data_IF_850096532824
#
_entry.id   IF_850096532824
#
_cell.length_a   1.000
_cell.length_b   1.000
_cell.length_c   1.000
_cell.angle_alpha   90.00
_cell.angle_beta   90.00
_cell.angle_gamma   90.00
#
_symmetry.space_group_name_H-M   'P 1'
#
loop_
_entity.id
_entity.type
_entity.pdbx_description
1 polymer ?
#
# COMPACT_ATOMS: atom_id res chain seq x y z
N UNK A 1 29.93 11.08 73.69
CA UNK A 1 30.21 12.70 72.96
C UNK A 1 31.24 11.96 71.43
N UNK A 2 30.80 12.33 70.77
CA UNK A 2 31.67 12.33 69.24
C UNK A 2 30.75 12.29 68.16
N UNK A 3 31.10 13.72 67.53
CA UNK A 3 30.22 14.75 66.43
C UNK A 3 30.70 13.91 65.13
N UNK A 4 30.14 13.44 64.04
CA UNK A 4 30.87 13.89 62.51
C UNK A 4 29.83 14.33 61.58
N UNK A 5 30.65 15.52 61.36
CA UNK A 5 30.46 16.40 60.63
C UNK A 5 29.67 15.80 59.20
N UNK A 6 29.23 16.92 58.17
CA UNK A 6 28.61 16.92 56.49
C UNK A 6 29.66 16.66 55.93
N UNK A 7 29.66 15.91 54.45
CA UNK A 7 29.97 16.40 53.85
C UNK A 7 29.09 16.03 52.48
N UNK A 8 28.49 17.73 51.79
CA UNK A 8 27.72 17.39 51.05
C UNK A 8 28.66 17.82 49.34
N UNK A 9 27.94 16.74 48.68
CA UNK A 9 28.29 17.05 46.96
C UNK A 9 27.13 17.30 46.03
N UNK A 10 26.98 18.30 45.77
CA UNK A 10 25.66 18.57 45.05
C UNK A 10 26.30 18.17 43.52
N UNK A 11 25.31 17.21 42.85
CA UNK A 11 25.55 16.72 41.49
C UNK A 11 24.18 16.80 41.18
N UNK A 12 24.03 17.99 40.18
CA UNK A 12 22.28 18.11 39.29
C UNK A 12 22.67 16.95 38.26
N UNK A 13 21.71 15.81 38.33
CA UNK A 13 21.35 15.02 37.15
C UNK A 13 20.85 15.87 35.74
N UNK A 14 21.10 15.92 34.66
CA UNK A 14 20.89 16.34 34.15
C UNK A 14 19.30 15.01 33.14
N UNK A 15 18.58 16.22 33.19
CA UNK A 15 17.03 15.85 32.64
C UNK A 15 17.54 14.98 31.13
N UNK A 16 17.40 13.94 31.22
CA UNK A 16 17.19 12.44 30.39
C UNK A 16 16.10 12.73 29.63
N UNK A 17 16.06 13.17 28.45
CA UNK A 17 14.61 12.61 27.79
C UNK A 17 13.94 11.32 27.67
N UNK A 18 12.68 10.73 28.04
CA UNK A 18 11.40 9.71 28.28
C UNK A 18 11.37 9.70 26.80
N UNK A 19 12.38 9.05 25.80
CA UNK A 19 11.50 8.14 24.68
C UNK A 19 10.47 7.44 25.34
N UNK A 20 9.22 7.48 24.42
CA UNK A 20 7.91 6.96 24.50
C UNK A 20 8.50 5.37 24.23
N UNK A 21 8.28 4.23 25.12
CA UNK A 21 8.99 2.95 24.80
C UNK A 21 7.86 2.54 23.86
N UNK A 22 8.26 1.91 22.27
CA UNK A 22 7.73 1.30 22.10
C UNK A 22 7.22 0.13 22.73
N UNK A 23 6.17 -0.55 22.63
CA UNK A 23 5.54 -1.83 23.08
C UNK A 23 6.85 -2.85 22.36
N UNK A 24 7.36 -3.69 23.02
CA UNK A 24 8.26 -4.08 21.94
C UNK A 24 8.06 -5.20 21.28
N UNK A 25 7.10 -5.94 21.39
CA UNK A 25 6.19 -7.29 20.75
C UNK A 25 5.66 -7.04 19.80
N UNK A 26 5.21 -5.18 19.31
CA UNK A 26 4.65 -5.18 18.03
C UNK A 26 5.58 -5.09 16.52
N UNK A 27 5.43 -6.56 16.15
CA UNK A 27 6.19 -6.83 14.80
C UNK A 27 6.01 -5.70 14.00
N UNK A 28 7.23 -4.87 13.72
CA UNK A 28 7.29 -3.78 12.59
C UNK A 28 6.67 -4.08 11.10
N UNK A 29 6.04 -5.40 10.89
CA UNK A 29 5.26 -6.17 9.79
C UNK A 29 3.80 -6.22 10.33
N UNK A 30 3.28 -6.24 11.29
CA UNK A 30 2.09 -6.23 11.46
C UNK A 30 0.99 -5.14 11.10
N UNK A 31 1.44 -4.14 11.01
CA UNK A 31 0.49 -2.96 10.63
C UNK A 31 0.52 -3.03 8.79
N UNK A 32 -0.73 -2.77 8.62
CA UNK A 32 -0.93 -2.81 6.49
C UNK A 32 -0.82 -1.58 6.50
N UNK A 33 -0.29 -0.98 5.37
CA UNK A 33 -0.36 0.54 4.68
C UNK A 33 -1.76 0.63 4.14
N UNK A 34 -2.21 1.30 4.81
CA UNK A 34 -3.71 1.53 3.92
C UNK A 34 -3.82 3.06 3.61
N UNK A 35 -3.54 3.81 3.55
CA UNK A 35 -2.92 5.52 3.09
C UNK A 35 -1.88 5.84 2.59
N UNK A 36 -1.65 6.47 1.49
CA UNK A 36 -0.72 6.56 0.61
C UNK A 36 -0.99 8.09 -0.31
N UNK A 37 0.18 8.49 -0.37
CA UNK A 37 0.60 10.10 -0.86
C UNK A 37 1.34 9.69 -1.73
N UNK A 38 0.94 9.75 -2.85
CA UNK A 38 1.74 9.72 -4.44
C UNK A 38 2.79 11.52 -4.22
N UNK A 39 3.74 11.70 -4.56
CA UNK A 39 4.51 12.88 -5.11
C UNK A 39 5.62 12.08 -6.29
N UNK A 40 5.42 13.23 -6.93
CA UNK A 40 6.53 13.46 -8.19
C UNK A 40 7.37 14.37 -8.03
N UNK A 41 8.80 14.14 -8.34
CA UNK A 41 9.66 15.00 -8.89
C UNK A 41 9.68 14.48 -10.73
N UNK A 42 10.84 15.41 -11.51
CA UNK A 42 11.31 15.26 -12.53
C UNK A 42 11.77 13.27 -12.69
N UNK A 43 12.45 13.46 -11.62
CA UNK A 43 13.42 11.95 -11.66
C UNK A 43 12.75 10.91 -10.76
N UNK A 44 11.56 10.78 -10.04
CA UNK A 44 11.37 9.86 -9.00
C UNK A 44 9.94 10.51 -8.45
N UNK A 45 8.93 9.00 -8.57
CA UNK A 45 7.72 8.77 -7.76
C UNK A 45 7.89 8.36 -6.29
N UNK A 46 7.37 9.23 -5.42
CA UNK A 46 7.73 8.81 -3.90
C UNK A 46 6.04 8.84 -3.39
N UNK A 47 6.25 7.45 -3.11
CA UNK A 47 4.76 7.01 -2.82
C UNK A 47 5.15 6.73 -0.75
N UNK A 48 4.09 7.94 -0.37
CA UNK A 48 4.40 7.72 1.09
C UNK A 48 2.85 7.01 1.64
N UNK A 49 3.41 5.48 2.10
CA UNK A 49 2.66 4.89 3.00
C UNK A 49 2.16 4.99 4.44
N UNK A 50 1.34 5.08 5.31
CA UNK A 50 1.08 4.89 6.05
C UNK A 50 -0.46 4.00 6.58
N UNK A 51 -0.31 3.22 8.05
CA UNK A 51 -1.18 2.94 8.84
C UNK A 51 -2.45 3.45 8.51
N UNK A 52 -3.36 2.76 9.28
CA UNK A 52 -5.04 3.93 9.30
C UNK A 52 -5.03 4.99 9.91
N UNK A 53 -3.97 5.44 11.21
CA UNK A 53 -3.57 6.35 11.81
C UNK A 53 -2.87 7.20 11.79
N UNK A 54 -2.23 7.06 10.61
CA UNK A 54 -1.09 8.17 10.44
C UNK A 54 0.26 7.90 11.83
N UNK A 55 0.43 7.05 12.30
CA UNK A 55 1.15 6.82 13.36
C UNK A 55 2.78 6.81 12.66
N UNK A 56 2.74 6.09 11.82
CA UNK A 56 4.11 5.51 11.16
C UNK A 56 3.94 5.79 9.32
N UNK A 57 5.18 6.22 8.78
CA UNK A 57 4.93 6.22 7.14
C UNK A 57 6.68 5.23 6.83
N UNK A 58 6.16 4.94 5.46
CA UNK A 58 7.21 4.24 4.72
C UNK A 58 7.30 5.04 3.73
N UNK A 59 8.73 5.14 2.71
CA UNK A 59 8.36 5.51 1.42
C UNK A 59 9.07 4.59 0.68
N UNK A 60 8.13 4.69 -0.62
CA UNK A 60 8.35 3.77 -1.75
C UNK A 60 8.83 4.79 -2.69
N UNK A 61 10.36 4.72 -3.62
CA UNK A 61 10.84 5.25 -4.54
C UNK A 61 10.78 4.56 -5.87
N UNK A 62 9.91 5.03 -6.53
CA UNK A 62 10.11 4.87 -8.10
C UNK A 62 10.87 5.77 -9.11
N UNK A 63 11.76 4.92 -10.01
CA UNK A 63 12.51 5.96 -11.04
C UNK A 63 11.46 6.23 -12.00
N UNK A 64 11.67 7.62 -12.40
CA UNK A 64 11.31 7.82 -13.45
C UNK A 64 12.31 8.03 -14.70
N UNK A 65 13.37 8.25 -14.67
CA UNK A 65 14.61 8.33 -15.65
C UNK A 65 14.20 7.15 -16.69
N UNK A 66 14.48 6.10 -16.16
CA UNK A 66 15.14 4.96 -17.53
C UNK A 66 13.19 4.71 -18.04
N UNK A 67 12.99 4.78 -19.82
CA UNK A 67 11.91 4.39 -20.21
C UNK A 67 11.48 3.39 -20.18
N UNK A 68 12.25 2.35 -19.93
CA UNK A 68 11.61 0.71 -20.29
C UNK A 68 11.63 0.19 -19.14
N UNK A 69 12.74 0.30 -18.16
CA UNK A 69 12.87 -0.23 -16.74
C UNK A 69 12.11 0.22 -15.40
N UNK A 70 11.76 -0.91 -14.66
CA UNK A 70 11.05 -0.54 -13.21
C UNK A 70 12.24 -0.53 -12.57
N UNK A 71 12.61 0.40 -12.05
CA UNK A 71 13.34 0.63 -10.60
C UNK A 71 12.75 1.24 -9.11
N UNK A 72 12.58 -0.03 -8.61
CA UNK A 72 11.87 0.60 -7.31
C UNK A 72 12.59 0.37 -6.33
N UNK A 73 12.83 1.07 -5.00
CA UNK A 73 13.37 0.72 -3.62
C UNK A 73 12.72 1.38 -2.65
N UNK A 74 12.28 0.34 -1.85
CA UNK A 74 12.17 1.05 -0.39
C UNK A 74 13.03 1.84 1.02
N UNK A 75 12.88 2.70 1.21
CA UNK A 75 13.21 3.28 2.55
C UNK A 75 13.23 2.59 3.43
N UNK A 76 14.53 2.00 4.10
CA UNK A 76 14.25 0.99 5.05
C UNK A 76 14.07 1.44 6.27
N UNK A 77 13.84 3.29 6.45
CA UNK A 77 13.81 4.05 7.75
C UNK A 77 12.05 3.92 8.11
N UNK A 78 11.55 4.00 9.12
CA UNK A 78 10.68 4.09 9.82
C UNK A 78 10.22 5.49 10.15
N UNK A 79 8.74 6.70 9.57
CA UNK A 79 9.13 7.76 9.54
C UNK A 79 8.11 8.24 10.51
N UNK A 80 8.08 9.44 11.52
CA UNK A 80 6.99 9.78 12.24
C UNK A 80 6.70 10.95 11.48
N UNK A 81 4.97 11.57 11.84
CA UNK A 81 4.61 12.60 10.75
C UNK A 81 5.67 14.20 11.04
N UNK A 82 6.64 14.40 11.68
CA UNK A 82 7.52 15.21 11.87
C UNK A 82 8.64 14.71 10.72
N UNK A 83 9.20 13.54 10.60
CA UNK A 83 10.39 13.27 10.22
C UNK A 83 9.98 13.23 8.89
N UNK A 84 8.94 12.76 8.36
CA UNK A 84 7.98 12.38 6.91
C UNK A 84 8.10 13.75 6.12
N UNK A 85 7.73 14.98 7.04
CA UNK A 85 7.67 15.85 6.70
C UNK A 85 8.73 17.02 6.28
N UNK A 86 9.30 16.63 7.17
CA UNK A 86 10.68 16.87 6.82
C UNK A 86 11.83 16.29 5.36
N UNK A 87 11.86 15.10 5.54
CA UNK A 87 11.78 14.21 4.31
C UNK A 87 11.19 15.12 3.10
N UNK A 88 9.87 15.24 2.84
CA UNK A 88 9.16 15.85 2.36
C UNK A 88 9.96 17.24 1.64
N UNK A 89 10.37 17.96 2.31
CA UNK A 89 10.36 19.65 2.27
C UNK A 89 12.08 19.50 1.77
N UNK A 90 12.73 18.50 1.89
CA UNK A 90 14.59 18.33 1.73
C UNK A 90 14.48 18.01 0.24
N UNK A 91 13.27 16.95 -0.18
CA UNK A 91 13.29 16.60 -1.57
C UNK A 91 12.86 17.40 -2.57
N UNK A 92 11.74 18.28 -1.73
CA UNK A 92 11.43 19.63 -2.84
C UNK A 92 12.91 20.59 -2.68
N UNK A 93 13.21 20.80 -1.61
CA UNK A 93 14.05 22.07 -1.89
C UNK A 93 14.95 21.78 -2.92
N UNK A 94 15.76 20.05 -3.07
CA UNK A 94 16.47 19.75 -3.40
C UNK A 94 16.53 19.51 -5.06
N UNK A 95 15.05 19.36 -5.55
CA UNK A 95 14.74 19.19 -6.52
C UNK A 95 14.56 20.44 -7.59
N UNK A 96 14.29 21.78 -6.50
CA UNK A 96 13.45 23.47 -7.12
C UNK A 96 14.17 23.48 -8.18
N UNK A 97 15.00 23.31 -8.95
CA UNK A 97 15.32 23.54 -9.98
C UNK A 97 14.79 22.69 -11.05
N UNK A 98 14.56 21.85 -11.30
CA UNK A 98 13.47 20.39 -12.25
C UNK A 98 12.36 20.71 -11.95
N UNK A 99 11.35 21.76 -10.88
CA UNK A 99 10.28 21.89 -10.82
C UNK A 99 9.95 21.29 -9.39
N UNK A 100 10.71 20.97 -8.46
CA UNK A 100 10.26 20.67 -6.80
C UNK A 100 9.78 19.19 -6.89
N UNK A 101 8.52 19.19 -5.77
CA UNK A 101 8.23 18.08 -5.19
C UNK A 101 6.68 18.16 -5.61
N UNK A 102 6.17 17.87 -6.11
CA UNK A 102 4.80 18.24 -6.86
C UNK A 102 3.82 16.77 -5.92
N UNK A 103 2.32 17.12 -5.15
CA UNK A 103 1.51 16.22 -4.74
C UNK A 103 0.64 15.92 -5.83
N UNK A 104 0.39 14.11 -6.81
CA UNK A 104 -0.07 13.68 -7.47
C UNK A 104 -1.02 13.61 -7.03
N UNK A 105 -1.98 12.43 -5.95
CA UNK A 105 -2.76 11.62 -6.07
C UNK A 105 -2.88 11.32 -4.32
N UNK A 106 -4.22 11.38 -3.52
CA UNK A 106 -3.90 10.25 -2.35
C UNK A 106 -4.21 8.80 -3.23
N UNK A 107 -4.12 7.55 -2.31
CA UNK A 107 -4.17 6.45 -2.92
C UNK A 107 -4.26 5.42 -1.85
N UNK A 108 -5.14 4.27 -1.82
CA UNK A 108 -5.28 3.59 -1.36
C UNK A 108 -5.08 2.35 -1.48
N UNK A 109 -4.38 2.04 -2.60
CA UNK A 109 -3.45 0.92 -2.45
C UNK A 109 -2.72 0.58 -3.93
N UNK A 110 -1.81 -0.17 -4.53
CA UNK A 110 -1.05 -0.45 -5.56
C UNK A 110 -1.92 -2.04 -6.48
N UNK A 111 -2.51 -1.74 -7.00
CA UNK A 111 -3.11 -2.82 -7.81
C UNK A 111 -2.29 -3.68 -8.81
N UNK A 112 -1.13 -2.89 -9.33
CA UNK A 112 0.38 -3.49 -9.70
C UNK A 112 0.73 -2.60 -10.23
N UNK A 113 1.76 -3.26 -11.09
CA UNK A 113 2.57 -2.37 -12.28
C UNK A 113 2.53 -3.78 -13.66
N UNK A 114 2.55 -3.03 -14.74
CA UNK A 114 2.61 -3.40 -15.92
C UNK A 114 3.48 -2.93 -16.73
N UNK A 115 4.06 -3.59 -18.10
CA UNK A 115 5.05 -2.96 -19.47
C UNK A 115 4.10 -3.33 -20.59
N UNK A 116 4.04 -2.63 -21.31
CA UNK A 116 3.11 -2.99 -22.57
C UNK A 116 4.47 -2.99 -23.33
N UNK A 117 4.93 -2.30 -24.41
CA UNK A 117 5.95 -2.47 -25.14
C UNK A 117 6.72 -1.78 -24.40
N UNK A 118 6.88 -0.40 -24.27
CA UNK A 118 8.25 0.64 -23.37
C UNK A 118 7.91 0.59 -22.06
N UNK A 119 6.51 1.62 -22.08
CA UNK A 119 6.83 2.02 -20.64
C UNK A 119 5.87 1.08 -19.20
N UNK A 120 6.47 1.25 -18.52
CA UNK A 120 5.82 0.88 -16.99
C UNK A 120 4.70 1.52 -16.50
N UNK A 121 3.54 1.25 -16.38
CA UNK A 121 2.33 2.11 -15.87
C UNK A 121 2.04 1.31 -14.30
N UNK A 122 1.89 2.44 -13.63
CA UNK A 122 1.14 2.13 -12.08
C UNK A 122 -0.08 2.22 -12.00
N UNK A 123 -1.15 0.91 -11.75
CA UNK A 123 -2.68 1.09 -11.14
C UNK A 123 -2.80 1.14 -10.12
N UNK A 124 -3.57 2.33 -9.58
CA UNK A 124 -3.58 2.86 -8.06
C UNK A 124 -5.42 2.93 -7.89
N UNK A 125 -5.61 2.93 -6.80
CA UNK A 125 -6.60 3.04 -6.20
C UNK A 125 -6.54 4.00 -5.61
N UNK A 126 -7.50 4.93 -6.31
CA UNK A 126 -7.67 6.31 -5.64
C UNK A 126 -9.08 6.66 -4.78
N UNK A 127 -9.86 5.91 -4.92
CA UNK A 127 -10.91 5.98 -3.87
C UNK A 127 -11.58 4.45 -3.92
N UNK A 128 -11.58 4.50 -2.33
CA UNK A 128 -12.29 2.99 -2.06
C UNK A 128 -13.43 3.02 -1.11
N UNK A 129 -14.54 2.24 -0.86
CA UNK A 129 -15.87 1.96 0.05
C UNK A 129 -15.37 0.81 0.60
N UNK A 130 -15.79 0.95 2.08
CA UNK A 130 -16.17 -0.12 3.21
C UNK A 130 -17.52 -0.74 2.90
N UNK A 131 -17.37 -1.89 2.24
CA UNK A 131 -18.70 -2.68 2.07
C UNK A 131 -18.91 -3.65 2.68
N UNK A 132 -18.19 -3.85 3.76
CA UNK A 132 -18.27 -4.80 4.95
C UNK A 132 -17.13 -5.33 5.68
N UNK A 133 -17.40 -6.09 6.94
CA UNK A 133 -16.32 -6.38 7.83
C UNK A 133 -16.47 -8.25 7.93
N UNK A 134 -15.44 -9.23 8.15
CA UNK A 134 -15.09 -10.29 8.79
C UNK A 134 -14.32 -10.63 9.48
N UNK A 135 -14.97 -11.18 10.59
CA UNK A 135 -14.00 -10.82 11.84
C UNK A 135 -13.62 -9.69 12.15
N UNK A 136 -13.56 -8.89 12.39
CA UNK A 136 -13.31 -7.38 12.60
C UNK A 136 -12.74 -6.89 11.90
N UNK A 137 -11.84 -7.46 10.58
CA UNK A 137 -11.43 -6.75 9.39
C UNK A 137 -12.21 -6.30 8.37
N UNK A 138 -11.86 -4.49 7.80
CA UNK A 138 -12.67 -4.66 7.29
C UNK A 138 -12.63 -5.05 5.90
N UNK A 139 -13.55 -5.50 4.90
CA UNK A 139 -13.38 -5.73 2.88
C UNK A 139 -13.97 -4.42 2.66
N UNK A 140 -13.25 -3.85 1.38
CA UNK A 140 -13.63 -2.66 0.37
C UNK A 140 -13.66 -3.24 -1.13
N UNK A 141 -14.67 -2.22 -1.82
CA UNK A 141 -14.56 -2.23 -3.06
C UNK A 141 -13.78 -0.83 -3.55
N UNK A 142 -13.55 -1.21 -5.06
CA UNK A 142 -12.72 -0.07 -5.67
C UNK A 142 -13.93 1.36 -6.05
N UNK A 143 -14.19 2.44 -5.69
CA UNK A 143 -14.90 3.27 -6.46
C UNK A 143 -14.32 4.19 -7.69
N UNK A 144 -12.40 4.19 -7.65
CA UNK A 144 -11.84 5.20 -8.19
C UNK A 144 -11.13 4.18 -8.57
N UNK A 145 -10.35 4.22 -9.75
CA UNK A 145 -8.75 3.83 -9.96
C UNK A 145 -8.30 4.78 -11.29
N UNK A 146 -6.91 4.67 -11.30
CA UNK A 146 -5.87 5.61 -11.94
C UNK A 146 -4.83 5.20 -12.57
N UNK A 147 -4.62 4.86 -13.88
CA UNK A 147 -3.67 4.21 -14.31
C UNK A 147 -2.02 5.61 -14.94
N UNK A 148 -1.19 5.49 -14.19
CA UNK A 148 -0.18 6.52 -13.97
C UNK A 148 0.96 5.71 -15.29
N UNK A 149 1.67 6.43 -15.89
CA UNK A 149 2.75 6.41 -16.90
C UNK A 149 4.31 6.44 -15.79
N UNK A 150 4.81 5.63 -15.87
CA UNK A 150 6.13 5.49 -14.95
C UNK A 150 7.17 6.58 -15.34
N UNK A 151 7.68 5.99 -16.66
CA UNK A 151 8.96 7.01 -17.18
C UNK A 151 8.29 8.57 -17.65
N UNK A 152 8.75 9.52 -17.25
CA UNK A 152 9.09 10.77 -17.25
C UNK A 152 8.67 11.19 -19.07
N UNK A 153 7.96 12.40 -18.96
CA UNK A 153 7.60 12.43 -20.49
C UNK A 153 8.95 12.85 -21.05
N UNK A 154 9.80 13.23 -20.63
CA UNK A 154 10.87 13.65 -21.55
C UNK A 154 11.84 12.79 -21.94
N UNK A 155 11.86 11.46 -21.13
CA UNK A 155 12.49 10.28 -21.84
C UNK A 155 11.92 8.81 -22.39
N UNK A 156 10.46 9.40 -22.67
CA UNK A 156 9.47 8.26 -23.53
C UNK A 156 10.20 8.90 -25.06
N UNK A 157 9.70 7.54 -25.78
CA UNK A 157 10.17 7.43 -26.97
C UNK A 157 9.03 7.05 -27.89
N UNK A 158 8.75 7.87 -29.31
CA UNK A 158 7.39 7.37 -30.26
C UNK A 158 6.87 6.11 -29.86
N UNK A 159 7.42 5.28 -29.21
CA UNK A 159 6.72 4.34 -28.85
C UNK A 159 5.54 4.07 -28.02
N UNK A 160 6.14 4.76 -26.66
CA UNK A 160 4.61 5.29 -25.74
C UNK A 160 3.91 6.05 -26.71
N UNK A 161 3.94 6.50 -27.01
CA UNK A 161 2.61 7.47 -28.31
C UNK A 161 2.07 5.91 -29.76
N UNK A 162 2.88 5.16 -30.33
CA UNK A 162 2.38 4.29 -30.78
C UNK A 162 1.19 3.89 -30.89
N UNK A 163 0.15 3.67 -31.26
CA UNK A 163 -0.97 2.98 -31.96
C UNK A 163 -1.24 1.77 -31.14
N UNK A 164 -0.20 0.90 -31.11
CA UNK A 164 -0.27 -0.33 -30.72
C UNK A 164 -0.33 -0.08 -28.97
N UNK A 165 0.70 0.77 -28.13
CA UNK A 165 1.03 0.75 -27.01
C UNK A 165 -0.92 0.98 -26.82
N UNK A 166 -1.45 2.52 -27.44
CA UNK A 166 -2.63 2.91 -26.89
C UNK A 166 -3.82 1.69 -27.23
N UNK A 167 -3.52 0.78 -27.89
CA UNK A 167 -4.43 -0.28 -27.93
C UNK A 167 -4.53 -0.82 -26.86
N UNK A 168 -3.18 -1.56 -26.43
CA UNK A 168 -3.09 -2.45 -25.10
C UNK A 168 -4.03 -1.31 -23.84
N UNK A 169 -3.30 -0.20 -23.45
CA UNK A 169 -3.97 0.49 -22.36
C UNK A 169 -5.35 0.53 -22.64
N UNK A 170 -6.15 0.55 -23.95
CA UNK A 170 -7.59 0.58 -23.98
C UNK A 170 -8.14 -0.84 -23.41
N UNK A 171 -7.55 -1.53 -23.45
CA UNK A 171 -7.66 -3.33 -23.60
C UNK A 171 -7.47 -3.61 -21.83
N UNK A 172 -6.49 -2.94 -21.50
CA UNK A 172 -5.91 -3.24 -20.01
C UNK A 172 -7.70 -2.15 -19.08
N UNK A 173 -7.73 -1.48 -19.90
CA UNK A 173 -8.78 -0.58 -19.41
C UNK A 173 -10.55 -0.92 -19.68
N UNK A 174 -10.14 -1.77 -20.31
CA UNK A 174 -11.77 -2.44 -20.43
C UNK A 174 -12.09 -3.12 -19.54
N UNK A 175 -11.14 -3.72 -18.43
CA UNK A 175 -11.25 -4.20 -16.97
C UNK A 175 -11.73 -3.41 -16.34
N UNK A 176 -13.03 -3.12 -16.41
CA UNK A 176 -13.67 -2.05 -14.92
C UNK A 176 -13.45 -2.66 -13.34
N UNK A 177 -12.31 -1.96 -13.07
CA UNK A 177 -11.90 -2.39 -10.98
C UNK A 177 -12.96 -1.31 -10.45
N UNK A 178 -13.87 -1.02 -10.73
CA UNK A 178 -14.97 -0.84 -10.00
C UNK A 178 -15.62 -1.95 -9.91
N UNK A 179 -16.32 -2.77 -10.73
CA UNK A 179 -17.47 -3.55 -10.24
C UNK A 179 -16.96 -4.83 -10.25
N UNK A 180 -17.47 -5.71 -9.05
CA UNK A 180 -16.85 -7.06 -8.47
C UNK A 180 -15.24 -7.11 -7.94
N UNK A 181 -14.76 -6.07 -7.93
CA UNK A 181 -13.74 -6.25 -7.27
C UNK A 181 -13.76 -5.52 -5.95
N UNK A 182 -13.09 -6.49 -5.09
CA UNK A 182 -13.17 -6.49 -3.71
C UNK A 182 -11.50 -6.92 -2.97
N UNK A 183 -11.17 -6.50 -1.47
CA UNK A 183 -10.04 -6.84 -1.08
C UNK A 183 -10.21 -6.43 0.20
N UNK A 184 -8.65 -6.78 1.38
CA UNK A 184 -8.77 -6.61 2.54
C UNK A 184 -7.21 -6.32 3.02
N UNK A 185 -7.06 -5.05 3.61
CA UNK A 185 -5.28 -5.26 3.67
C UNK A 185 -5.12 -6.09 4.90
N UNK A 186 -6.16 -6.34 5.90
CA UNK A 186 -5.20 -7.38 7.05
C UNK A 186 -5.96 -8.54 7.22
N UNK A 187 -7.38 -9.41 6.03
CA UNK A 187 -7.35 -10.47 5.56
C UNK A 187 -7.43 -10.89 4.70
N UNK A 188 -6.53 -12.27 4.10
CA UNK A 188 -6.77 -13.06 3.21
C UNK A 188 -8.10 -13.47 2.78
N UNK A 189 -8.85 -12.63 2.02
CA UNK A 189 -10.56 -12.89 1.73
C UNK A 189 -10.39 -13.73 0.49
N UNK A 190 -9.16 -13.73 -0.51
CA UNK A 190 -9.04 -15.31 -1.20
C UNK A 190 -8.87 -16.48 -0.58
N UNK A 191 -8.78 -16.79 0.65
CA UNK A 191 -9.27 -17.96 1.25
C UNK A 191 -10.81 -18.05 1.87
N UNK A 192 -10.62 -19.65 1.93
CA UNK A 192 -11.89 -19.96 3.25
C UNK A 192 -12.04 -19.39 4.21
N UNK A 193 -12.62 -18.80 5.21
CA UNK A 193 -12.67 -18.73 6.93
C UNK A 193 -12.48 -20.08 7.31
N UNK A 194 -12.72 -21.19 7.30
CA UNK A 194 -11.78 -22.63 7.69
C UNK A 194 -10.65 -22.38 7.26
N UNK A 195 -9.76 -22.19 6.19
CA UNK A 195 -8.75 -22.12 5.69
C UNK A 195 -7.86 -21.07 6.73
N UNK A 196 -8.64 -19.56 6.90
CA UNK A 196 -7.95 -18.77 7.92
C UNK A 196 -8.22 -18.80 8.87
N UNK A 197 -8.66 -19.35 9.31
CA UNK A 197 -8.93 -19.74 11.15
C UNK A 197 -7.75 -20.97 11.52
N UNK A 198 -7.74 -21.73 10.56
CA UNK A 198 -6.60 -22.75 10.97
C UNK A 198 -4.89 -22.77 10.47
N UNK A 199 -4.79 -21.54 9.49
CA UNK A 199 -3.80 -20.57 9.30
C UNK A 199 -3.56 -19.98 10.90
N UNK A 200 -2.32 -20.64 11.64
CA UNK A 200 -1.68 -20.00 12.93
C UNK A 200 -1.08 -18.49 12.84
N UNK A 201 -1.57 -17.88 11.87
CA UNK A 201 -1.71 -16.17 11.77
C UNK A 201 -0.11 -15.80 11.44
N UNK A 202 0.55 -16.79 10.93
CA UNK A 202 2.26 -16.76 10.48
C UNK A 202 2.39 -16.72 8.80
N UNK A 203 1.14 -16.85 8.21
CA UNK A 203 0.90 -17.14 6.67
C UNK A 203 0.96 -15.32 6.30
N UNK A 204 1.76 -14.95 5.55
CA UNK A 204 2.01 -13.77 4.22
C UNK A 204 1.16 -13.62 3.38
N UNK A 205 0.40 -12.85 3.09
CA UNK A 205 -0.64 -12.86 1.99
C UNK A 205 -0.54 -13.67 0.94
N UNK A 206 -1.33 -14.81 0.81
CA UNK A 206 -1.08 -15.47 -0.42
C UNK A 206 -1.32 -15.29 -1.60
N UNK A 207 -0.19 -14.24 -2.25
CA UNK A 207 -0.70 -13.97 -3.79
C UNK A 207 -0.62 -14.92 -4.99
N UNK A 208 -0.12 -16.12 -4.22
CA UNK A 208 0.01 -17.30 -5.64
C UNK A 208 -1.75 -17.81 -5.55
N UNK A 209 -2.14 -17.65 -4.68
CA UNK A 209 -3.58 -18.18 -4.42
C UNK A 209 -4.62 -18.15 -5.96
N UNK A 210 -5.11 -18.95 -6.77
CA UNK A 210 -5.82 -18.63 -7.77
C UNK A 210 -7.06 -17.39 -8.08
N UNK A 211 -7.51 -17.44 -6.54
CA UNK A 211 -8.44 -16.17 -6.30
C UNK A 211 -7.97 -15.06 -6.54
N UNK A 212 -6.49 -14.76 -6.40
CA UNK A 212 -5.67 -13.00 -6.27
C UNK A 212 -5.70 -13.26 -8.11
N UNK A 213 -6.69 -12.05 -8.25
CA UNK A 213 -6.87 -11.61 -10.03
C UNK A 213 -5.50 -10.83 -10.09
N UNK A 214 -5.31 -10.15 -9.42
CA UNK A 214 -4.03 -8.80 -9.36
C UNK A 214 -2.42 -9.82 -9.81
N UNK A 215 -2.23 -11.07 -9.01
CA UNK A 215 -1.10 -12.00 -8.64
C UNK A 215 -0.10 -11.55 -9.76
N UNK A 216 -0.03 -11.55 -11.00
CA UNK A 216 0.97 -11.21 -11.92
C UNK A 216 1.57 -9.49 -11.85
N UNK A 217 0.64 -8.53 -12.14
CA UNK A 217 0.24 -7.16 -11.71
C UNK A 217 1.40 -7.19 -10.48
N UNK A 218 1.01 -7.37 -9.75
CA UNK A 218 1.86 -6.74 -8.24
C UNK A 218 3.29 -7.70 -8.11
N UNK A 219 3.77 -8.80 -9.04
CA UNK A 219 5.02 -9.78 -8.76
C UNK A 219 6.10 -8.61 -8.94
N UNK A 220 5.89 -7.73 -10.37
CA UNK A 220 7.34 -6.73 -10.61
C UNK A 220 7.56 -5.99 -8.87
N UNK A 221 6.45 -5.37 -8.37
CA UNK A 221 6.67 -4.46 -6.55
C UNK A 221 7.11 -5.70 -5.97
N UNK A 222 6.92 -6.71 -5.74
CA UNK A 222 6.90 -7.49 -4.67
C UNK A 222 8.21 -8.52 -4.61
N UNK A 223 8.48 -9.00 -5.48
CA UNK A 223 10.20 -8.92 -5.70
C UNK A 223 11.20 -8.19 -5.69
N UNK A 224 11.05 -7.02 -6.51
CA UNK A 224 12.13 -5.88 -5.87
C UNK A 224 12.00 -5.53 -4.50
N UNK A 225 10.81 -5.57 -3.67
CA UNK A 225 10.64 -4.96 -1.92
C UNK A 225 10.96 -5.92 -1.36
N UNK A 226 10.94 -7.20 -1.98
CA UNK A 226 10.76 -8.30 -1.33
C UNK A 226 9.89 -8.80 -0.31
N UNK A 227 8.65 -8.25 -0.31
CA UNK A 227 7.53 -7.89 0.32
C UNK A 227 6.17 -7.99 -0.75
N UNK A 228 4.93 -7.58 0.32
CA UNK A 228 3.77 -7.68 0.10
C UNK A 228 2.94 -5.97 0.44
N UNK A 229 3.92 -5.26 1.55
CA UNK A 229 2.84 -4.74 2.12
C UNK A 229 2.53 -3.52 1.04
N UNK A 230 3.17 -2.83 0.20
CA UNK A 230 2.69 -1.90 -0.59
C UNK A 230 1.63 -2.34 -1.56
N UNK A 231 0.95 -3.20 -1.89
CA UNK A 231 0.41 -3.54 -2.81
C UNK A 231 -0.79 -4.49 -1.99
N UNK A 232 -2.19 -4.39 -3.03
CA UNK A 232 -3.44 -4.99 -2.11
C UNK A 232 -3.38 -6.07 -3.22
N UNK A 233 -4.14 -7.30 -2.22
CA UNK A 233 -4.36 -8.46 -3.56
C UNK A 233 -6.41 -8.58 -3.86
N UNK A 234 -6.44 -8.41 -5.26
CA UNK A 234 -7.87 -8.06 -5.57
C UNK A 234 -8.12 -9.75 -5.52
N UNK A 235 -9.68 -9.58 -5.77
CA UNK A 235 -10.45 -10.40 -5.80
C UNK A 235 -11.70 -10.33 -6.29
N UNK A 236 -11.71 -11.04 -7.48
CA UNK A 236 -13.00 -10.47 -8.38
C UNK A 236 -13.76 -11.70 -8.05
N UNK A 237 -15.27 -11.08 -8.00
CA UNK A 237 -16.24 -11.75 -7.31
C UNK A 237 -17.70 -11.10 -6.91
N UNK A 238 -17.89 -11.33 -5.91
CA UNK A 238 -19.64 -10.92 -5.09
C UNK A 238 -19.37 -10.75 -3.70
N UNK A 239 -19.27 -9.51 -3.15
CA UNK A 239 -19.40 -9.45 -1.89
C UNK A 239 -20.93 -8.85 -1.27
N UNK A 240 -21.59 -9.50 -0.58
CA UNK A 240 -22.35 -8.59 0.07
C UNK A 240 -23.21 -9.17 1.14
N UNK A 241 -22.99 -8.58 2.51
CA UNK A 241 -22.88 -8.23 3.73
C UNK A 241 -24.73 -7.70 3.87
N UNK A 242 -25.53 -8.31 5.14
CA UNK A 242 -26.50 -7.73 5.19
C UNK A 242 -26.77 -8.07 7.07
N UNK A 243 -26.79 -6.87 7.91
CA UNK A 243 -27.37 -7.15 9.13
C UNK A 243 -28.63 -7.09 9.36
N UNK A 244 -28.84 -8.15 10.37
CA UNK A 244 -30.30 -8.78 10.35
C UNK A 244 -30.70 -9.15 12.13
N UNK A 245 -32.06 -8.98 12.30
CA UNK A 245 -32.11 -9.04 14.28
C UNK A 245 -33.00 -9.97 14.28
N UNK A 246 -32.77 -11.26 15.00
CA UNK A 246 -33.82 -12.12 15.21
C UNK A 246 -33.76 -12.04 16.76
N UNK A 247 -35.01 -12.10 17.55
CA UNK A 247 -35.55 -12.54 18.92
C UNK A 247 -34.50 -11.16 19.68
N UNK A 248 -34.50 -10.00 19.10
CA UNK A 248 -33.36 -9.25 19.91
C UNK A 248 -32.00 -9.29 20.00
N UNK A 249 -31.65 -10.55 19.01
CA UNK A 249 -30.18 -10.80 18.68
C UNK A 249 -29.17 -9.87 17.15
N UNK A 250 -28.67 -9.65 17.29
CA UNK A 250 -27.99 -9.12 16.16
C UNK A 250 -27.24 -9.99 15.76
N UNK A 251 -27.40 -9.78 14.46
CA UNK A 251 -26.26 -10.62 13.53
C UNK A 251 -25.66 -10.22 12.13
N UNK A 252 -24.73 -10.99 11.47
CA UNK A 252 -24.26 -10.38 9.94
C UNK A 252 -24.55 -11.31 9.29
N UNK A 253 -25.59 -11.67 8.15
CA UNK A 253 -25.32 -12.47 7.06
C UNK A 253 -24.16 -12.34 5.72
N UNK A 254 -23.11 -12.55 5.86
CA UNK A 254 -21.95 -12.20 5.14
C UNK A 254 -21.72 -13.42 3.72
N UNK A 255 -21.87 -13.06 2.31
CA UNK A 255 -22.34 -14.01 0.84
C UNK A 255 -20.74 -13.15 0.46
N UNK A 256 -19.54 -14.16 -0.27
CA UNK A 256 -18.82 -13.96 -0.76
C UNK A 256 -18.00 -15.25 -1.87
N UNK A 257 -18.63 -14.68 -3.01
CA UNK A 257 -18.13 -14.99 -4.22
C UNK A 257 -16.70 -14.97 -5.00
N UNK A 258 -16.22 -15.93 -5.56
CA UNK A 258 -14.58 -15.46 -6.00
C UNK A 258 -14.52 -16.68 -7.32
N UNK A 259 -13.89 -15.68 -8.34
CA UNK A 259 -13.51 -15.99 -9.75
C UNK A 259 -12.21 -16.31 -9.74
N UNK A 260 -12.53 -17.63 -10.31
CA UNK A 260 -10.39 -17.94 -10.48
C UNK A 260 -9.94 -16.82 -11.70
N UNK A 261 -8.51 -16.82 -11.17
CA UNK A 261 -8.15 -15.75 -12.48
C UNK A 261 -7.66 -16.89 -13.62
N UNK A 262 -7.86 -17.95 -13.54
CA UNK A 262 -7.48 -18.84 -14.48
C UNK A 262 -8.15 -20.05 -15.39
N UNK A 263 -9.63 -19.10 -14.64
CA UNK A 263 -10.27 -20.01 -15.47
C UNK A 263 -12.12 -19.10 -16.12
N UNK A 264 -11.75 -17.80 -16.42
CA UNK A 264 -11.92 -16.32 -16.79
C UNK A 264 -12.82 -16.47 -17.80
N UNK A 265 -12.98 -17.49 -18.65
CA UNK A 265 -13.33 -18.10 -19.94
C UNK A 265 -12.97 -17.10 -21.02
N UNK A 266 -13.31 -17.39 -22.79
CA UNK A 266 -13.51 -16.77 -23.41
C UNK A 266 -14.72 -16.75 -24.11
#
# INVERSE_FOLDING_TARGET
>A
MAKLENLKTNLSLPYAKIHPSIDPEADPNSYSLEKFRLYETRARYYLIGSDRNKKFFRVLKIDRSEPSDLNISEDPVLYSPQEIKNLLQRIAEGNRATGGLNFVAKVFGIVGCIKFLESYYLILVTKRQQIGSICGHAIYSIDESQLITVPHVSVQSDIAHSKTELRYKKLLSSVDLTKDFFYSYTYPIMQSLQKNVLAMGEERMPYDNIFVWNAYLTQAIRSRCSNTIWTIALVHGHFKQIRLSIFGRDFSVTLVSRRSRHFAGT
#
